data_IF_790844091130
#
_entry.id   IF_790844091130
#
_cell.length_a   1.000
_cell.length_b   1.000
_cell.length_c   1.000
_cell.angle_alpha   90.00
_cell.angle_beta   90.00
_cell.angle_gamma   90.00
#
_symmetry.space_group_name_H-M   'P 1'
#
loop_
_entity.id
_entity.type
_entity.pdbx_description
1 polymer ?
#
# COMPACT_ATOMS: atom_id res chain seq x y z
N UNK A 1 -4.55 14.38 -6.94
CA UNK A 1 -3.14 13.48 -5.71
C UNK A 1 -4.20 12.45 -4.46
N UNK A 2 -4.21 11.25 -4.81
CA UNK A 2 -4.53 10.28 -3.64
C UNK A 2 -4.67 11.47 -2.16
N UNK A 3 -6.19 11.90 -1.65
CA UNK A 3 -5.74 12.33 -0.30
C UNK A 3 -5.99 11.14 0.77
N UNK A 4 -4.60 10.92 0.61
CA UNK A 4 -4.40 10.12 2.47
C UNK A 4 -5.21 11.21 3.65
N UNK A 5 -6.10 10.25 4.29
CA UNK A 5 -6.76 10.83 5.14
C UNK A 5 -6.42 10.10 6.32
N UNK A 6 -5.35 10.08 6.68
CA UNK A 6 -4.42 9.28 7.78
C UNK A 6 -3.42 9.83 8.52
N UNK A 7 -3.36 9.98 9.57
CA UNK A 7 -2.06 9.77 10.43
C UNK A 7 -0.86 9.38 9.57
N UNK A 8 -0.81 8.67 8.87
CA UNK A 8 0.05 8.54 8.08
C UNK A 8 1.47 9.31 7.57
N UNK A 9 2.66 9.38 8.48
CA UNK A 9 3.69 10.34 8.10
C UNK A 9 4.52 9.68 7.01
N UNK A 10 4.18 10.02 5.61
CA UNK A 10 4.97 9.23 4.64
C UNK A 10 5.87 9.80 4.43
N UNK A 11 6.99 8.93 4.58
CA UNK A 11 8.29 9.10 4.57
C UNK A 11 8.70 10.33 3.41
N UNK A 12 9.90 10.74 3.69
CA UNK A 12 10.05 11.62 3.20
C UNK A 12 11.38 11.39 1.94
N UNK A 13 10.77 11.83 0.42
CA UNK A 13 11.41 10.93 -0.60
C UNK A 13 12.59 11.45 -1.38
N UNK A 14 12.94 12.58 -0.64
CA UNK A 14 14.14 13.88 -1.38
C UNK A 14 15.26 13.26 -1.43
N UNK A 15 15.67 12.55 -0.87
CA UNK A 15 17.26 11.07 -1.30
C UNK A 15 16.63 10.22 -1.66
N UNK A 16 15.68 9.86 -2.25
CA UNK A 16 15.82 8.70 -2.43
C UNK A 16 15.97 8.25 -3.85
N UNK A 17 16.48 7.31 -4.48
CA UNK A 17 16.87 6.72 -5.63
C UNK A 17 16.17 5.70 -5.86
N UNK A 18 15.25 4.99 -7.31
CA UNK A 18 14.52 4.43 -7.98
C UNK A 18 15.73 3.80 -8.93
N UNK A 19 15.63 2.21 -9.27
CA UNK A 19 16.15 1.90 -10.33
C UNK A 19 15.14 0.62 -10.95
N UNK A 20 14.96 0.11 -12.11
CA UNK A 20 14.36 -0.88 -12.25
C UNK A 20 14.87 -1.93 -13.18
N UNK A 21 14.30 -2.82 -13.23
CA UNK A 21 14.79 -4.16 -14.15
C UNK A 21 14.50 -3.78 -15.55
N UNK A 22 13.76 -2.98 -15.85
CA UNK A 22 13.47 -2.44 -17.50
C UNK A 22 12.73 -0.74 -17.64
N UNK A 23 13.17 -0.32 -18.25
CA UNK A 23 13.04 1.50 -18.67
C UNK A 23 13.40 1.80 -17.91
N UNK A 24 14.58 1.47 -17.09
CA UNK A 24 15.20 2.44 -15.83
C UNK A 24 15.95 3.62 -16.12
N UNK A 25 15.69 4.21 -17.17
CA UNK A 25 15.73 5.68 -17.41
C UNK A 25 14.43 6.64 -16.81
N UNK A 26 13.41 5.86 -17.06
CA UNK A 26 12.57 6.32 -16.42
C UNK A 26 11.92 5.91 -15.20
N UNK A 27 12.66 5.55 -14.36
CA UNK A 27 12.08 5.12 -12.98
C UNK A 27 12.24 5.97 -12.43
N UNK A 28 12.43 7.06 -12.19
CA UNK A 28 13.01 8.77 -11.14
C UNK A 28 11.02 8.92 -11.43
N UNK A 29 10.42 8.90 -12.34
CA UNK A 29 8.86 9.16 -12.75
C UNK A 29 7.79 7.98 -11.47
N UNK A 30 8.37 7.15 -11.00
CA UNK A 30 7.48 6.82 -9.63
C UNK A 30 7.69 7.60 -8.49
N UNK A 31 8.87 8.58 -8.61
CA UNK A 31 8.82 9.36 -7.38
C UNK A 31 9.16 10.52 -7.44
N UNK A 32 8.63 11.22 -8.18
CA UNK A 32 8.64 12.64 -8.65
C UNK A 32 7.58 13.61 -8.39
N UNK A 33 6.39 13.53 -7.81
CA UNK A 33 5.54 14.33 -7.17
C UNK A 33 4.57 14.38 -8.46
N UNK A 34 4.64 14.20 -9.46
CA UNK A 34 3.93 14.34 -10.47
C UNK A 34 3.36 13.50 -11.18
N UNK A 35 2.11 12.51 -10.35
CA UNK A 35 1.01 11.23 -10.53
C UNK A 35 0.47 11.77 -12.39
N UNK A 36 1.17 12.88 -13.19
CA UNK A 36 0.70 12.92 -14.71
C UNK A 36 1.85 11.97 -15.24
N UNK A 37 3.31 12.00 -14.47
CA UNK A 37 4.07 11.00 -15.39
C UNK A 37 3.50 9.26 -14.69
N UNK A 38 4.81 8.87 -15.34
CA UNK A 38 5.02 6.99 -14.80
C UNK A 38 6.18 6.81 -15.09
N UNK A 39 6.37 5.81 -14.25
CA UNK A 39 7.72 4.83 -14.75
C UNK A 39 6.44 3.27 -15.22
N UNK A 40 7.10 2.86 -16.42
CA UNK A 40 6.38 1.75 -16.95
C UNK A 40 7.37 0.09 -17.60
N UNK A 41 7.09 -0.58 -17.48
CA UNK A 41 7.54 -1.81 -18.07
C UNK A 41 8.02 -1.39 -19.41
N UNK A 42 7.69 -0.55 -20.36
CA UNK A 42 7.88 -0.75 -21.78
C UNK A 42 7.30 -2.23 -22.64
N UNK A 43 6.06 -2.73 -21.97
CA UNK A 43 6.44 -3.99 -22.81
C UNK A 43 5.35 -4.95 -21.72
N UNK A 44 4.98 -5.75 -21.92
CA UNK A 44 3.49 -6.94 -20.71
C UNK A 44 4.42 -7.57 -19.83
N UNK A 45 3.46 -7.44 -18.70
CA UNK A 45 4.50 -7.92 -17.50
C UNK A 45 4.64 -8.88 -17.17
N UNK A 46 5.40 -9.07 -16.90
CA UNK A 46 6.63 -10.58 -16.94
C UNK A 46 6.86 -10.57 -15.20
N UNK A 47 6.88 -11.95 -14.85
CA UNK A 47 7.36 -12.19 -13.39
C UNK A 47 8.77 -11.84 -13.51
N UNK A 48 9.35 -11.59 -12.62
CA UNK A 48 10.49 -11.30 -12.51
C UNK A 48 10.97 -9.65 -12.77
N UNK A 49 10.64 -9.32 -13.31
CA UNK A 49 10.46 -7.82 -13.30
C UNK A 49 10.49 -7.02 -12.20
N UNK A 50 10.99 -5.96 -11.78
CA UNK A 50 11.32 -5.61 -10.35
C UNK A 50 11.55 -3.91 -10.50
N UNK A 51 11.09 -3.47 -9.26
CA UNK A 51 11.72 -2.10 -9.40
C UNK A 51 12.18 -1.78 -7.64
N UNK A 52 13.25 -1.10 -7.36
CA UNK A 52 13.94 -0.73 -6.24
C UNK A 52 13.91 0.21 -5.53
N UNK A 53 14.18 0.80 -4.65
CA UNK A 53 14.31 1.95 -3.99
C UNK A 53 15.24 2.07 -2.61
N UNK A 54 16.26 2.78 -2.95
CA UNK A 54 17.28 3.17 -1.97
C UNK A 54 17.05 4.16 -1.77
N UNK A 55 16.43 4.22 -0.15
CA UNK A 55 16.26 5.66 0.95
C UNK A 55 17.38 6.50 1.20
N UNK A 56 18.14 6.24 1.23
CA UNK A 56 19.25 6.57 1.38
C UNK A 56 19.75 6.35 2.78
N UNK A 57 18.91 6.40 3.71
CA UNK A 57 19.33 6.28 5.23
C UNK A 57 18.10 4.72 5.65
N UNK A 58 18.59 4.21 7.08
CA UNK A 58 17.70 3.37 7.58
C UNK A 58 16.40 4.22 7.64
N UNK A 59 15.33 3.72 7.26
CA UNK A 59 14.23 4.17 8.18
C UNK A 59 12.77 2.86 8.46
N UNK A 60 12.54 3.47 9.47
CA UNK A 60 11.34 2.19 9.53
C UNK A 60 9.85 2.77 9.28
N UNK A 61 9.49 1.18 8.66
CA UNK A 61 8.18 1.54 7.99
C UNK A 61 7.29 0.20 7.40
N UNK A 62 6.30 0.03 7.60
CA UNK A 62 5.44 -0.80 7.62
C UNK A 62 4.39 -0.95 6.36
N UNK A 63 3.97 0.06 5.28
CA UNK A 63 3.54 -0.31 4.32
C UNK A 63 4.10 0.72 3.04
N UNK A 64 3.83 0.13 2.02
CA UNK A 64 4.38 0.43 0.85
C UNK A 64 3.48 0.70 -0.06
N UNK A 65 3.39 1.71 -0.81
CA UNK A 65 1.57 2.34 -1.18
C UNK A 65 2.23 2.58 -3.37
N UNK A 66 1.33 2.06 -4.14
CA UNK A 66 1.84 1.58 -6.01
C UNK A 66 0.12 2.75 -5.66
N UNK A 67 0.44 3.90 -6.36
CA UNK A 67 -0.38 4.17 -7.29
C UNK A 67 -0.40 4.13 -9.07
N UNK A 68 -1.27 3.21 -9.39
CA UNK A 68 -1.63 3.20 -10.59
C UNK A 68 -3.19 3.94 -11.22
N UNK A 69 -3.69 4.79 -10.38
CA UNK A 69 -4.75 5.40 -11.01
C UNK A 69 -5.14 5.75 -11.76
N UNK A 70 -3.69 6.40 -12.38
CA UNK A 70 -4.07 7.41 -13.85
C UNK A 70 -3.75 5.86 -14.71
N UNK A 71 -3.72 4.75 -14.80
CA UNK A 71 -3.28 3.58 -15.90
C UNK A 71 -4.07 2.90 -14.41
N UNK A 72 -5.25 2.28 -14.46
CA UNK A 72 -5.85 1.50 -13.38
C UNK A 72 -5.79 0.08 -13.95
N UNK A 73 -5.89 -0.54 -15.17
CA UNK A 73 -5.17 -1.81 -15.22
C UNK A 73 -3.73 -2.20 -15.38
N UNK A 74 -2.92 -1.63 -15.35
CA UNK A 74 -1.78 -1.41 -14.59
C UNK A 74 -0.76 -1.54 -13.89
N UNK A 75 -1.02 -2.06 -12.70
CA UNK A 75 -1.19 -2.93 -11.51
C UNK A 75 -0.63 -3.85 -12.00
N UNK A 76 0.22 -4.44 -10.82
CA UNK A 76 1.30 -5.99 -10.97
C UNK A 76 0.55 -6.83 -11.00
N UNK A 77 0.48 -7.84 -11.54
CA UNK A 77 -0.53 -8.68 -11.82
C UNK A 77 -0.03 -9.90 -10.71
N UNK A 78 0.99 -10.01 -10.21
CA UNK A 78 1.25 -10.62 -8.63
C UNK A 78 2.10 -9.34 -7.80
N UNK A 79 3.01 -9.89 -6.92
CA UNK A 79 4.00 -9.10 -6.10
C UNK A 79 4.95 -9.90 -4.80
N UNK A 80 6.19 -9.52 -5.10
CA UNK A 80 6.25 -10.03 -3.63
C UNK A 80 7.33 -8.76 -3.13
N UNK A 81 7.61 -8.33 -2.13
CA UNK A 81 7.72 -7.22 -1.18
C UNK A 81 9.11 -7.79 -0.57
N UNK A 82 10.34 -6.95 -0.97
CA UNK A 82 11.75 -7.29 -0.30
C UNK A 82 12.30 -6.38 0.85
N UNK A 83 12.39 -6.83 1.90
CA UNK A 83 13.36 -5.56 2.67
C UNK A 83 15.00 -6.03 2.38
N UNK A 84 16.08 -4.91 2.54
CA UNK A 84 17.17 -5.21 2.69
C UNK A 84 17.78 -5.56 4.30
N UNK A 85 18.18 -6.54 4.10
CA UNK A 85 18.49 -6.78 5.90
C UNK A 85 20.23 -6.31 6.03
N UNK A 86 20.59 -5.54 5.37
CA UNK A 86 21.98 -4.34 6.11
C UNK A 86 23.08 -4.36 4.53
N UNK A 87 24.16 -5.04 5.32
CA UNK A 87 25.22 -5.02 4.03
C UNK A 87 25.05 -6.29 2.86
N UNK A 88 25.39 -5.68 1.46
CA UNK A 88 25.17 -6.78 0.22
C UNK A 88 24.13 -6.54 -0.18
N UNK A 89 23.57 -7.76 -1.33
CA UNK A 89 22.05 -7.64 -1.61
C UNK A 89 21.40 -8.94 -1.16
N UNK A 90 21.30 -8.74 0.29
CA UNK A 90 20.43 -9.74 0.85
C UNK A 90 19.36 -9.13 0.85
N UNK A 91 18.13 -10.32 0.70
CA UNK A 91 16.82 -9.69 1.11
C UNK A 91 15.89 -10.32 1.57
N UNK A 92 14.59 -9.64 2.73
CA UNK A 92 14.19 -10.72 3.63
C UNK A 92 12.66 -10.08 2.75
N UNK A 93 11.58 -11.26 2.62
CA UNK A 93 10.44 -11.27 1.71
C UNK A 93 9.62 -10.80 2.98
N UNK A 94 8.68 -10.01 2.60
CA UNK A 94 8.31 -9.60 4.01
C UNK A 94 6.27 -9.54 3.62
N UNK A 95 6.71 -9.48 2.70
CA UNK A 95 5.14 -9.56 1.73
C UNK A 95 4.81 -9.93 0.65
N UNK A 96 3.63 -10.85 0.19
CA UNK A 96 3.74 -10.98 -1.20
C UNK A 96 1.85 -10.86 -1.72
N UNK A 97 1.60 -10.96 -2.96
CA UNK A 97 -0.07 -10.84 -2.99
C UNK A 97 -0.06 -10.56 -4.31
N UNK A 98 -1.48 -10.37 -4.91
CA UNK A 98 -1.65 -9.77 -6.56
C UNK A 98 -2.43 -8.45 -6.22
N UNK A 99 -2.33 -8.48 -7.57
CA UNK A 99 -3.24 -7.06 -7.14
C UNK A 99 -4.59 -6.76 -6.87
N UNK A 100 -4.78 -5.78 -6.12
CA UNK A 100 -6.34 -5.19 -5.04
C UNK A 100 -6.96 -4.23 -6.17
N UNK A 101 -6.36 -3.42 -6.85
CA UNK A 101 -6.95 -2.34 -7.49
C UNK A 101 -5.63 -1.47 -8.03
N UNK A 102 -6.26 -0.29 -8.38
CA UNK A 102 -5.40 0.69 -9.04
C UNK A 102 -4.27 1.75 -7.92
N UNK A 103 -4.94 1.28 -6.69
CA UNK A 103 -3.78 2.09 -5.60
C UNK A 103 -3.67 0.75 -4.79
N UNK A 104 -2.38 -0.09 -4.92
CA UNK A 104 -1.96 -0.91 -4.21
C UNK A 104 -1.29 -0.51 -2.96
N UNK A 105 -2.08 -1.43 -1.56
CA UNK A 105 -1.66 -0.82 -0.39
C UNK A 105 -0.91 -2.21 -0.27
N UNK A 106 0.63 -2.32 0.54
CA UNK A 106 1.40 -3.31 0.75
C UNK A 106 1.34 -3.28 2.11
N UNK A 107 0.98 -4.25 3.10
CA UNK A 107 1.23 -3.61 4.64
C UNK A 107 2.07 -5.04 4.89
N UNK A 108 2.74 -5.18 6.07
CA UNK A 108 3.52 -5.78 6.76
C UNK A 108 4.15 -5.47 8.54
N UNK A 109 4.77 -6.36 9.03
CA UNK A 109 5.07 -5.75 10.49
C UNK A 109 5.94 -5.11 10.31
N UNK A 110 6.42 -3.66 11.13
CA UNK A 110 7.13 -2.99 10.88
C UNK A 110 8.52 -2.70 11.28
N UNK A 111 9.36 -2.36 10.22
CA UNK A 111 10.73 -2.91 10.05
C UNK A 111 11.44 -1.72 9.89
N UNK A 112 12.88 -1.54 10.21
CA UNK A 112 14.29 -0.82 9.85
C UNK A 112 15.04 -1.12 8.64
N UNK A 113 15.12 -0.62 7.41
CA UNK A 113 15.54 -0.75 6.26
C UNK A 113 16.13 0.61 5.11
N UNK A 114 17.06 0.66 4.45
CA UNK A 114 17.70 1.41 4.03
C UNK A 114 16.81 1.29 2.50
N UNK A 115 16.52 -0.04 1.81
CA UNK A 115 16.31 -0.57 0.47
C UNK A 115 15.16 -1.49 1.08
N UNK A 116 13.97 -0.86 -0.11
CA UNK A 116 12.78 -2.53 -0.09
C UNK A 116 12.90 -2.39 -1.78
N UNK A 117 12.44 -3.68 -2.40
CA UNK A 117 12.56 -4.19 -3.90
C UNK A 117 10.98 -4.96 -4.09
N UNK A 118 10.20 -4.22 -5.38
CA UNK A 118 8.84 -5.12 -5.58
C UNK A 118 9.35 -5.74 -6.30
N UNK A 119 8.92 -6.71 -7.23
CA UNK A 119 9.27 -7.87 -7.70
C UNK A 119 7.91 -8.50 -8.19
N UNK A 120 7.83 -8.26 -9.67
CA UNK A 120 7.03 -8.69 -10.17
C UNK A 120 6.36 -10.43 -9.98
N UNK A 121 5.40 -11.22 -9.92
CA UNK A 121 5.46 -12.88 -10.26
C UNK A 121 4.50 -13.06 -10.80
N UNK A 122 3.62 -12.65 -11.31
CA UNK A 122 2.49 -13.14 -12.67
C UNK A 122 3.25 -12.34 -14.05
N UNK A 123 2.02 -12.54 -14.60
CA UNK A 123 2.31 -12.16 -16.26
C UNK A 123 0.90 -11.43 -16.64
N UNK A 124 1.08 -10.04 -17.64
CA UNK A 124 -0.34 -9.81 -17.91
C UNK A 124 -0.11 -8.85 -19.29
N UNK A 125 -0.83 -8.97 -20.69
CA UNK A 125 -0.73 -8.33 -21.36
C UNK A 125 -0.28 -6.73 -21.42
N UNK A 126 -1.25 -5.90 -20.40
CA UNK A 126 -0.83 -4.95 -20.03
C UNK A 126 0.67 -4.50 -19.16
N UNK A 127 1.29 -3.35 -19.66
CA UNK A 127 2.21 -2.72 -19.16
C UNK A 127 1.89 -2.91 -17.22
N UNK A 128 3.02 -3.35 -16.84
CA UNK A 128 3.08 -2.27 -15.03
C UNK A 128 3.50 -0.90 -15.23
N UNK A 129 2.79 -0.09 -14.48
CA UNK A 129 2.99 1.22 -14.33
C UNK A 129 2.68 1.99 -12.93
N UNK A 130 3.49 2.56 -12.64
CA UNK A 130 3.93 3.28 -11.44
C UNK A 130 3.52 4.74 -11.43
N UNK A 131 2.69 5.67 -11.46
CA UNK A 131 3.17 7.03 -11.08
C UNK A 131 3.10 7.29 -10.26
N UNK A 132 3.14 6.68 -8.99
CA UNK A 132 4.03 7.28 -7.93
C UNK A 132 4.28 5.75 -6.39
N UNK A 133 4.92 6.52 -5.94
CA UNK A 133 5.20 4.63 -4.93
C UNK A 133 5.66 6.13 -3.84
N UNK A 134 4.89 5.36 -2.49
CA UNK A 134 4.97 5.70 -1.55
C UNK A 134 5.74 5.08 -0.51
N UNK A 135 6.36 5.45 0.91
CA UNK A 135 6.08 4.44 1.90
C UNK A 135 6.13 5.09 3.16
N UNK A 136 5.35 4.26 4.22
CA UNK A 136 4.68 4.78 5.62
C UNK A 136 5.03 4.03 6.48
N UNK A 137 5.29 4.83 7.57
CA UNK A 137 5.36 3.73 9.20
C UNK A 137 4.27 4.00 9.73
N UNK A 138 3.04 3.35 9.97
CA UNK A 138 1.62 3.71 10.47
C UNK A 138 1.57 2.99 11.91
N UNK A 139 1.91 4.10 13.08
CA UNK A 139 1.90 3.22 14.38
C UNK A 139 0.58 2.43 14.24
N UNK A 140 0.32 1.28 14.43
CA UNK A 140 -0.69 0.23 14.87
C UNK A 140 -1.18 0.93 15.91
N UNK A 141 -2.37 1.77 16.04
CA UNK A 141 -3.25 1.73 17.15
C UNK A 141 -3.37 0.28 18.16
N UNK A 142 -3.49 -0.67 17.47
CA UNK A 142 -3.46 -2.06 18.75
C UNK A 142 -2.67 -1.99 19.15
N UNK A 143 -1.67 -1.44 20.01
CA UNK A 143 -1.09 -1.67 21.35
C UNK A 143 -1.91 -1.60 22.84
N UNK A 144 -3.37 -1.49 22.45
CA UNK A 144 -4.17 -1.20 23.61
C UNK A 144 -5.02 -2.63 23.77
N UNK A 145 -4.72 -3.54 24.14
CA UNK A 145 -5.81 -4.69 24.61
C UNK A 145 -5.79 -5.59 23.73
N UNK A 146 -5.03 -6.73 23.36
CA UNK A 146 -5.28 -7.95 22.34
C UNK A 146 -6.28 -8.50 23.19
N UNK A 147 -7.50 -9.13 22.76
CA UNK A 147 -8.77 -10.14 22.72
C UNK A 147 -7.46 -11.33 22.28
N UNK A 148 -7.85 -12.10 22.88
CA UNK A 148 -7.90 -13.49 23.48
C UNK A 148 -7.67 -14.41 21.96
N UNK A 149 -6.53 -14.94 21.70
CA UNK A 149 -5.87 -14.99 20.38
C UNK A 149 -6.82 -16.11 19.43
N UNK A 150 -8.26 -16.08 19.55
CA UNK A 150 -8.74 -17.02 18.72
C UNK A 150 -9.94 -16.07 18.00
N UNK A 151 -9.62 -14.79 17.79
CA UNK A 151 -10.47 -13.73 16.52
C UNK A 151 -9.20 -13.35 15.37
N UNK A 152 -9.58 -13.78 14.20
CA UNK A 152 -9.01 -13.22 12.97
C UNK A 152 -9.41 -11.22 13.07
N UNK A 153 -7.82 -11.06 13.18
CA UNK A 153 -7.85 -9.82 13.27
C UNK A 153 -8.55 -9.18 12.16
N UNK A 154 -9.79 -8.52 12.37
CA UNK A 154 -10.34 -7.79 11.65
C UNK A 154 -9.49 -5.96 10.79
N UNK A 155 -9.18 -6.16 9.58
CA UNK A 155 -8.17 -5.25 8.71
C UNK A 155 -9.24 -4.01 8.35
N UNK A 156 -9.32 -2.83 8.40
CA UNK A 156 -10.50 -1.41 8.42
C UNK A 156 -9.38 -0.76 7.35
N UNK A 157 -10.04 -0.33 6.04
CA UNK A 157 -9.37 0.63 5.40
C UNK A 157 -10.32 1.46 4.65
N UNK A 158 -9.80 2.94 4.47
CA UNK A 158 -10.88 4.01 4.07
C UNK A 158 -9.86 4.83 2.95
N UNK A 159 -10.81 4.40 1.80
CA UNK A 159 -10.33 5.29 0.16
C UNK A 159 -11.37 5.45 -0.36
N UNK A 160 -11.23 6.87 -0.90
CA UNK A 160 -12.15 7.86 -1.92
C UNK A 160 -13.37 7.62 -1.38
N UNK A 161 -13.70 7.90 -0.14
CA UNK A 161 -15.37 7.80 0.53
C UNK A 161 -15.75 6.38 0.44
N UNK A 162 -15.23 5.78 0.79
CA UNK A 162 -15.54 4.19 1.07
C UNK A 162 -14.48 3.83 2.26
N UNK A 163 -15.08 3.12 3.49
CA UNK A 163 -14.71 2.20 4.10
C UNK A 163 -15.02 0.73 4.01
N UNK A 164 -13.91 0.02 3.92
CA UNK A 164 -13.67 -1.41 4.39
C UNK A 164 -13.10 -1.69 4.60
N UNK A 165 -13.43 -3.20 4.85
CA UNK A 165 -12.98 -3.92 6.35
C UNK A 165 -13.11 -5.43 5.88
N UNK A 166 -11.62 -6.08 6.00
CA UNK A 166 -11.52 -7.65 6.21
C UNK A 166 -11.18 -8.53 7.26
N UNK A 167 -11.47 -9.93 7.67
CA UNK A 167 -11.32 -10.88 8.48
C UNK A 167 -12.47 -10.77 9.52
N UNK A 168 -13.93 -10.22 9.14
CA UNK A 168 -15.18 -10.27 9.94
C UNK A 168 -15.54 -11.54 8.93
N UNK A 169 -16.50 -12.24 9.79
CA UNK A 169 -16.69 -13.30 9.40
C UNK A 169 -17.78 -12.88 8.58
N UNK A 170 -18.23 -13.80 6.91
CA UNK A 170 -19.29 -13.37 5.60
C UNK A 170 -20.35 -13.51 6.31
N UNK A 171 -20.91 -13.97 7.33
CA UNK A 171 -22.42 -14.91 8.19
C UNK A 171 -23.15 -13.39 9.30
N UNK A 172 -21.83 -12.28 9.71
CA UNK A 172 -22.08 -11.70 10.78
C UNK A 172 -22.56 -10.31 10.17
N UNK A 173 -23.53 -9.83 10.69
CA UNK A 173 -24.14 -7.87 11.24
C UNK A 173 -22.97 -7.68 11.42
N UNK A 174 -22.10 -6.07 11.06
CA UNK A 174 -21.09 -5.61 11.36
C UNK A 174 -21.41 -4.22 11.48
N UNK A 175 -21.66 -3.95 13.19
CA UNK A 175 -22.10 -2.68 13.59
C UNK A 175 -20.84 -1.74 13.70
N UNK A 176 -20.92 -0.50 12.41
CA UNK A 176 -19.65 0.71 12.33
C UNK A 176 -20.23 1.82 13.25
N UNK A 177 -19.49 2.09 13.88
CA UNK A 177 -19.72 3.28 14.69
C UNK A 177 -18.39 4.44 14.47
N UNK A 178 -18.60 5.40 13.83
CA UNK A 178 -17.92 6.36 13.93
C UNK A 178 -17.99 7.88 14.56
N UNK A 179 -16.88 8.13 14.93
CA UNK A 179 -17.19 9.32 16.06
C UNK A 179 -16.06 10.50 15.71
N UNK A 180 -16.05 12.02 15.93
CA UNK A 180 -15.47 12.54 16.06
C UNK A 180 -13.98 12.60 16.84
N UNK A 181 -13.42 13.47 16.99
CA UNK A 181 -11.92 13.98 17.90
C UNK A 181 -12.75 14.19 19.22
N UNK A 182 -13.90 14.37 19.61
CA UNK A 182 -14.51 15.00 20.60
C UNK A 182 -15.31 13.92 21.04
N UNK A 183 -15.39 12.90 20.39
CA UNK A 183 -16.37 11.44 21.13
C UNK A 183 -18.04 11.83 20.54
N UNK A 184 -18.06 12.62 19.67
CA UNK A 184 -19.33 13.00 18.76
C UNK A 184 -19.68 12.07 17.60
N UNK A 185 -20.54 11.11 17.84
CA UNK A 185 -21.13 10.56 17.12
C UNK A 185 -21.47 10.56 15.38
N UNK A 186 -20.52 10.43 14.48
CA UNK A 186 -21.25 10.98 13.20
C UNK A 186 -22.20 9.94 12.21
N UNK A 187 -21.90 8.90 12.43
CA UNK A 187 -22.30 7.72 11.67
C UNK A 187 -22.53 6.22 13.05
N UNK A 188 -23.64 5.59 13.16
CA UNK A 188 -23.57 4.23 13.55
C UNK A 188 -25.11 3.67 12.26
N UNK A 189 -23.99 2.61 11.79
CA UNK A 189 -24.91 1.47 10.55
C UNK A 189 -24.91 0.33 11.08
N UNK A 190 -25.51 -0.70 11.11
CA UNK A 190 -25.42 -1.90 11.29
C UNK A 190 -25.65 -2.40 9.20
N UNK A 191 -24.48 -3.30 8.87
CA UNK A 191 -24.30 -3.91 7.24
C UNK A 191 -24.17 -4.90 7.86
N UNK A 192 -24.45 -5.87 6.87
CA UNK A 192 -23.90 -7.12 6.15
C UNK A 192 -23.06 -7.23 4.90
N UNK A 193 -22.57 -5.90 4.63
CA UNK A 193 -21.54 -6.04 3.13
C UNK A 193 -20.18 -5.36 4.25
N UNK A 194 -19.12 -5.97 3.04
CA UNK A 194 -17.67 -5.55 3.64
C UNK A 194 -17.06 -4.15 3.70
N UNK A 195 -17.81 -3.67 3.32
CA UNK A 195 -17.86 -1.60 2.84
C UNK A 195 -18.62 -0.81 3.28
N UNK A 196 -19.09 0.11 3.36
CA UNK A 196 -19.97 1.40 3.76
C UNK A 196 -19.02 2.87 2.95
N UNK A 197 -20.25 2.93 2.54
CA UNK A 197 -20.14 4.49 1.54
C UNK A 197 -19.83 5.96 2.52
N UNK A 198 -19.23 6.73 2.50
CA UNK A 198 -19.25 7.81 3.72
C UNK A 198 -19.26 9.07 2.54
N UNK A 199 -19.92 8.95 1.19
CA UNK A 199 -20.38 9.70 0.40
C UNK A 199 -21.22 11.12 0.86
N UNK A 200 -20.31 12.25 1.40
CA UNK A 200 -21.59 13.35 2.39
C UNK A 200 -21.21 13.51 3.92
N UNK A 201 -20.16 12.59 4.35
CA UNK A 201 -19.71 13.53 5.51
C UNK A 201 -18.17 14.44 5.42
N UNK A 202 -18.96 16.02 5.71
CA UNK A 202 -18.08 17.04 5.29
C UNK A 202 -17.38 17.14 6.90
#
# INVERSE_FOLDING_TARGET
APVFTTTDALLNRLKWKITASTNNSNAGKAIDDDASTRWDTSASQQAGQWVMVDMGAAQKLNRIILDTSKSPNDGPAGYELYLSTGEGDTWKLVASGKNAGSVQIISFPAEETSKFKIVQTGTKGNYWSIHELYAACVDDPSTGILPDASSSAAEMFYYNGQLSWSGLGNDMSTRIEIVDLSGRRLLLQDTNANFLELSGMQ
#
